data_IF_376476840117
#
_entry.id   IF_376476840117
#
_cell.length_a   1.000
_cell.length_b   1.000
_cell.length_c   1.000
_cell.angle_alpha   90.00
_cell.angle_beta   90.00
_cell.angle_gamma   90.00
#
_symmetry.space_group_name_H-M   'P 1'
#
loop_
_entity.id
_entity.type
_entity.pdbx_description
1 polymer ?
#
# COMPACT_ATOMS: atom_id res chain seq x y z
N UNK A 1 28.17 -12.44 -27.97
CA UNK A 1 26.90 -11.67 -27.45
C UNK A 1 26.18 -12.96 -27.23
N UNK A 2 26.29 -13.25 -25.65
CA UNK A 2 25.56 -14.54 -25.08
C UNK A 2 23.79 -14.49 -25.45
N UNK A 3 23.63 -15.61 -25.66
CA UNK A 3 22.10 -15.26 -26.29
C UNK A 3 21.39 -15.62 -25.16
N UNK A 4 20.30 -14.37 -25.36
CA UNK A 4 19.36 -14.05 -24.14
C UNK A 4 18.12 -15.82 -23.86
N UNK A 5 18.34 -16.68 -24.64
CA UNK A 5 17.32 -18.06 -24.88
C UNK A 5 18.04 -18.93 -23.51
N UNK A 6 18.97 -18.46 -23.22
CA UNK A 6 19.74 -19.66 -22.21
C UNK A 6 18.83 -18.97 -20.58
N UNK A 7 18.32 -17.94 -20.33
CA UNK A 7 17.81 -17.13 -18.86
C UNK A 7 16.79 -17.16 -18.50
N UNK A 8 16.71 -17.80 -17.36
CA UNK A 8 15.47 -18.37 -16.48
C UNK A 8 14.64 -17.34 -16.33
N UNK A 9 13.12 -17.46 -16.36
CA UNK A 9 12.42 -16.47 -16.36
C UNK A 9 12.19 -15.54 -14.88
N UNK A 10 13.54 -16.39 -13.81
CA UNK A 10 13.30 -15.51 -12.49
C UNK A 10 14.84 -14.12 -12.81
N UNK A 11 15.85 -14.78 -13.99
CA UNK A 11 16.64 -14.07 -14.42
C UNK A 11 16.32 -12.86 -14.77
N UNK A 12 15.36 -13.36 -15.96
CA UNK A 12 15.32 -12.06 -16.80
C UNK A 12 14.34 -10.94 -16.20
N UNK A 13 13.36 -11.48 -15.25
CA UNK A 13 12.54 -10.72 -13.83
C UNK A 13 13.23 -9.23 -13.09
N UNK A 14 14.54 -9.97 -12.94
CA UNK A 14 15.40 -9.25 -12.04
C UNK A 14 16.00 -8.53 -13.18
N UNK A 15 16.58 -8.76 -14.31
CA UNK A 15 17.09 -7.81 -15.14
C UNK A 15 16.48 -6.81 -15.49
N UNK A 16 15.37 -6.53 -15.35
CA UNK A 16 13.68 -6.27 -15.79
C UNK A 16 13.39 -5.32 -14.75
N UNK A 17 14.05 -5.09 -13.74
CA UNK A 17 14.03 -4.57 -12.24
C UNK A 17 12.87 -4.90 -11.67
N UNK A 18 12.13 -5.95 -11.73
CA UNK A 18 11.00 -6.83 -11.10
C UNK A 18 11.31 -7.05 -9.88
N UNK A 19 11.28 -6.95 -8.67
CA UNK A 19 11.51 -7.11 -7.39
C UNK A 19 10.69 -8.62 -7.21
N UNK A 20 11.64 -9.49 -7.14
CA UNK A 20 11.25 -10.92 -7.11
C UNK A 20 11.52 -11.37 -4.97
N UNK A 21 11.51 -10.39 -4.31
CA UNK A 21 11.80 -11.03 -2.63
C UNK A 21 10.87 -10.94 -2.29
N UNK A 22 9.57 -10.85 -2.75
CA UNK A 22 8.38 -11.44 -1.96
C UNK A 22 8.12 -12.61 -2.84
N UNK A 23 8.21 -12.40 -3.83
CA UNK A 23 7.61 -13.81 -4.84
C UNK A 23 8.46 -14.91 -3.75
N UNK A 24 9.84 -14.89 -3.92
CA UNK A 24 10.97 -15.52 -2.87
C UNK A 24 10.64 -15.99 -1.53
N UNK A 25 10.03 -15.32 -1.08
CA UNK A 25 9.86 -14.88 0.72
C UNK A 25 8.90 -15.80 1.04
N UNK A 26 7.65 -15.79 -0.27
CA UNK A 26 6.72 -16.59 -0.24
C UNK A 26 6.91 -17.99 -0.26
N UNK A 27 7.75 -18.41 -1.53
CA UNK A 27 7.86 -19.59 -1.76
C UNK A 27 8.93 -20.14 -0.63
N UNK A 28 9.36 -19.70 0.23
CA UNK A 28 10.01 -20.68 1.49
C UNK A 28 8.53 -21.17 2.38
N UNK A 29 7.45 -20.46 2.23
CA UNK A 29 6.71 -20.80 3.33
C UNK A 29 5.44 -21.77 2.81
N UNK A 30 5.25 -22.34 4.07
CA UNK A 30 4.14 -23.39 3.74
C UNK A 30 2.99 -22.92 3.09
N UNK A 31 2.19 -23.31 2.42
CA UNK A 31 0.53 -22.77 1.99
C UNK A 31 -0.31 -22.47 3.28
N UNK A 32 -0.13 -22.72 4.46
CA UNK A 32 -0.34 -22.51 5.88
C UNK A 32 -0.03 -21.46 5.88
N UNK A 33 1.21 -21.38 6.16
CA UNK A 33 1.88 -20.25 6.79
C UNK A 33 1.30 -18.69 5.47
N UNK A 34 1.90 -18.96 4.61
CA UNK A 34 1.44 -17.86 3.37
C UNK A 34 -0.07 -17.41 3.40
N UNK A 35 -0.99 -18.16 3.76
CA UNK A 35 -2.44 -18.02 4.55
C UNK A 35 -2.17 -16.87 5.80
N UNK A 36 -1.81 -17.67 7.12
CA UNK A 36 -1.34 -16.76 8.02
C UNK A 36 -0.62 -15.61 8.07
N UNK A 37 0.51 -15.21 6.85
CA UNK A 37 0.80 -14.23 6.77
C UNK A 37 -0.10 -12.97 5.91
N UNK A 38 -0.63 -13.55 5.14
CA UNK A 38 -1.73 -12.53 4.66
C UNK A 38 -2.58 -12.22 5.49
N UNK A 39 -3.19 -12.85 5.88
CA UNK A 39 -4.31 -12.52 7.29
C UNK A 39 -3.60 -11.55 8.27
N UNK A 40 -2.38 -11.60 8.45
CA UNK A 40 -1.66 -10.43 9.64
C UNK A 40 -1.59 -9.44 8.77
N UNK A 41 -1.06 -9.13 7.91
CA UNK A 41 -0.99 -7.87 6.80
C UNK A 41 -2.81 -7.20 6.63
N UNK A 42 -3.60 -7.90 6.40
CA UNK A 42 -4.89 -7.76 5.83
C UNK A 42 -5.36 -6.99 7.49
N UNK A 43 -5.38 -7.09 8.59
CA UNK A 43 -5.60 -6.67 10.18
C UNK A 43 -4.94 -5.33 10.17
N UNK A 44 -3.17 -5.76 9.73
CA UNK A 44 -2.37 -4.31 10.26
C UNK A 44 -2.65 -3.30 9.15
N UNK A 45 -3.15 -3.74 7.82
CA UNK A 45 -3.63 -2.68 6.69
C UNK A 45 -5.19 -2.23 8.04
N UNK A 46 -5.95 -2.76 8.15
CA UNK A 46 -7.18 -2.04 8.61
C UNK A 46 -7.03 -1.10 9.86
N UNK A 47 -6.20 -2.12 11.00
CA UNK A 47 -5.77 -1.09 11.72
C UNK A 47 -5.17 0.31 11.34
N UNK A 48 -4.16 0.82 10.39
CA UNK A 48 -3.78 1.98 9.89
C UNK A 48 -4.96 2.60 9.70
N UNK A 49 -6.18 1.82 8.69
CA UNK A 49 -6.81 2.41 8.28
C UNK A 49 -7.63 3.55 9.58
N UNK A 50 -7.92 2.80 10.91
CA UNK A 50 -8.75 2.96 11.61
C UNK A 50 -7.88 4.04 12.83
N UNK A 51 -6.75 4.43 12.55
CA UNK A 51 -5.46 5.30 12.74
C UNK A 51 -5.58 6.08 12.27
N UNK A 52 -5.84 6.44 10.66
CA UNK A 52 -5.87 7.72 9.58
C UNK A 52 -6.99 8.16 10.01
N UNK A 53 -7.87 7.57 9.70
CA UNK A 53 -9.52 8.41 10.17
C UNK A 53 -9.76 8.83 11.44
N UNK A 54 -8.57 8.34 12.83
CA UNK A 54 -8.78 9.45 13.85
C UNK A 54 -7.59 10.96 13.65
N UNK A 55 -6.63 10.66 13.04
CA UNK A 55 -5.95 11.62 12.69
C UNK A 55 -6.30 12.61 11.67
N UNK A 56 -7.28 12.48 10.51
CA UNK A 56 -8.22 13.21 10.06
C UNK A 56 -9.32 14.05 10.33
N UNK A 57 -10.20 13.05 10.86
CA UNK A 57 -11.61 13.43 11.66
C UNK A 57 -11.38 14.38 12.60
N UNK A 58 -10.03 15.31 13.35
CA UNK A 58 -9.99 16.13 14.05
C UNK A 58 -9.81 17.32 13.30
N UNK A 59 -9.44 17.10 12.42
CA UNK A 59 -8.45 18.28 11.29
C UNK A 59 -9.61 18.68 10.86
N UNK A 60 -10.88 18.02 10.27
CA UNK A 60 -12.32 18.75 9.77
C UNK A 60 -13.23 19.61 10.47
N UNK A 61 -13.35 19.30 11.76
CA UNK A 61 -14.23 20.42 12.46
C UNK A 61 -13.65 21.28 12.99
N UNK A 62 -12.50 21.78 12.67
CA UNK A 62 -11.93 23.46 12.96
C UNK A 62 -11.96 24.52 12.36
N UNK A 63 -12.93 24.38 10.89
CA UNK A 63 -12.66 25.32 9.52
C UNK A 63 -14.17 25.61 9.33
N UNK A 64 -15.15 25.40 10.40
CA UNK A 64 -16.73 25.92 10.14
C UNK A 64 -16.80 27.63 11.40
N UNK A 65 -16.39 28.40 11.49
CA UNK A 65 -16.86 29.96 11.50
C UNK A 65 -16.07 31.29 11.03
N UNK A 66 -16.02 30.95 9.93
CA UNK A 66 -15.71 32.25 9.29
C UNK A 66 -17.08 32.72 8.20
N UNK A 67 -17.99 33.60 8.95
CA UNK A 67 -18.96 34.28 8.07
C UNK A 67 -18.92 35.16 7.44
N UNK A 68 -18.90 34.59 5.61
CA UNK A 68 -19.06 35.49 4.69
C UNK A 68 -20.27 36.40 4.65
N UNK A 69 -20.44 37.30 5.32
CA UNK A 69 -21.74 37.85 4.56
C UNK A 69 -21.57 38.45 3.39
N UNK A 70 -22.12 38.48 1.90
CA UNK A 70 -22.67 39.10 0.82
C UNK A 70 -23.50 39.51 1.12
N UNK A 71 -23.31 40.94 1.09
CA UNK A 71 -24.11 42.24 0.69
C UNK A 71 -24.12 43.79 1.38
N UNK A 72 -23.05 44.38 0.75
CA UNK A 72 -22.77 45.59 1.23
C UNK A 72 -22.85 46.30 -0.32
N UNK A 73 -24.12 46.34 -1.38
CA UNK A 73 -24.30 47.18 -2.55
C UNK A 73 -25.31 47.58 -2.45
N UNK A 74 -25.99 48.55 -2.49
CA UNK A 74 -26.72 49.95 -2.99
C UNK A 74 -26.70 50.86 -1.55
#
# INVERSE_FOLDING_TARGET
METDEKKSAIQRAIEYGIDITLIESNMRLTPTQRLEKLQGMMELIEEMKKVRTRRYGNLIVSDQHSEYSPNANK
#
